data_IF_668630593460
#
_entry.id   IF_668630593460
#
_cell.length_a   1.000
_cell.length_b   1.000
_cell.length_c   1.000
_cell.angle_alpha   90.00
_cell.angle_beta   90.00
_cell.angle_gamma   90.00
#
_symmetry.space_group_name_H-M   'P 1'
#
loop_
_entity.id
_entity.type
_entity.pdbx_description
1 polymer ?
#
# COMPACT_ATOMS: atom_id res chain seq x y z
N UNK A 1 1.09 -38.98 34.96
CA UNK A 1 2.38 -38.20 34.32
C UNK A 1 2.04 -37.43 33.18
N UNK A 2 1.64 -35.83 33.89
CA UNK A 2 1.33 -34.92 33.15
C UNK A 2 2.19 -34.35 32.58
N UNK A 3 2.43 -34.32 31.12
CA UNK A 3 3.41 -33.32 30.18
C UNK A 3 2.83 -31.59 30.20
N UNK A 4 3.05 -30.97 30.72
CA UNK A 4 2.83 -29.29 30.89
C UNK A 4 3.39 -29.45 29.64
N UNK A 5 3.20 -28.98 28.45
CA UNK A 5 3.78 -27.88 27.97
C UNK A 5 3.89 -26.76 27.80
N UNK A 6 4.75 -26.40 28.55
CA UNK A 6 4.80 -24.69 28.41
C UNK A 6 4.65 -24.16 26.85
N UNK A 7 3.27 -23.72 26.95
CA UNK A 7 3.46 -22.52 25.76
C UNK A 7 3.77 -21.27 26.24
N UNK A 8 5.35 -21.30 25.69
CA UNK A 8 6.41 -20.05 25.58
C UNK A 8 5.35 -18.88 25.34
N UNK A 9 4.99 -18.04 26.86
CA UNK A 9 4.93 -17.29 26.80
C UNK A 9 5.74 -15.79 25.67
N UNK A 10 5.29 -15.73 24.60
CA UNK A 10 6.38 -14.80 23.59
C UNK A 10 6.33 -13.56 24.38
N UNK A 11 7.39 -13.16 24.60
CA UNK A 11 7.81 -11.44 25.16
C UNK A 11 7.24 -10.66 24.16
N UNK A 12 6.45 -9.31 24.55
CA UNK A 12 6.18 -8.41 24.01
C UNK A 12 7.55 -7.84 22.93
N UNK A 13 9.15 -8.15 23.30
CA UNK A 13 10.19 -8.20 22.26
C UNK A 13 10.24 -9.19 21.80
N UNK A 14 9.52 -10.18 21.85
CA UNK A 14 9.72 -11.15 20.45
C UNK A 14 8.94 -10.79 19.51
N UNK A 15 7.33 -10.09 19.52
CA UNK A 15 6.63 -9.53 18.48
C UNK A 15 7.40 -8.27 18.06
N UNK A 16 8.20 -7.59 18.37
CA UNK A 16 8.94 -6.39 18.03
C UNK A 16 10.27 -6.74 17.27
N UNK A 17 10.71 -8.15 16.67
CA UNK A 17 12.16 -8.44 16.59
C UNK A 17 11.93 -8.08 14.75
N UNK A 18 10.85 -8.46 14.16
CA UNK A 18 10.86 -8.14 12.86
C UNK A 18 9.56 -6.64 12.08
N UNK A 19 10.57 -5.61 12.31
CA UNK A 19 9.58 -4.62 11.58
C UNK A 19 8.75 -4.70 10.21
N UNK A 20 7.68 -3.82 10.36
CA UNK A 20 7.36 -3.98 8.81
C UNK A 20 7.95 -3.03 8.38
N UNK A 21 8.48 -3.84 6.78
CA UNK A 21 8.96 -2.93 6.49
C UNK A 21 8.09 -2.23 5.11
N UNK A 22 8.16 -0.70 4.81
CA UNK A 22 7.44 -0.35 3.51
C UNK A 22 7.88 -0.83 2.09
N UNK A 23 7.41 -0.44 1.09
CA UNK A 23 7.88 -0.99 -0.34
C UNK A 23 8.34 0.33 -0.87
N UNK A 24 9.19 0.53 -1.25
CA UNK A 24 10.09 1.14 -2.24
C UNK A 24 9.64 1.16 -3.79
N UNK A 25 8.17 1.44 -4.32
CA UNK A 25 7.80 0.77 -5.62
C UNK A 25 8.54 2.26 -6.89
N UNK A 26 9.77 2.91 -6.53
CA UNK A 26 10.37 3.93 -7.46
C UNK A 26 11.62 2.60 -7.65
N UNK A 27 11.71 1.85 -6.72
CA UNK A 27 12.98 0.77 -7.31
C UNK A 27 12.74 -0.39 -7.94
N UNK A 28 11.29 -0.68 -8.61
CA UNK A 28 10.53 -1.23 -9.66
C UNK A 28 10.29 -0.84 -10.64
N UNK A 29 10.12 -1.64 -11.70
CA UNK A 29 9.60 -1.85 -12.83
C UNK A 29 8.38 -3.11 -13.25
N UNK A 30 7.59 -2.50 -12.98
CA UNK A 30 6.26 -3.16 -12.86
C UNK A 30 5.42 -2.78 -14.29
N UNK A 31 5.51 -2.45 -14.92
CA UNK A 31 5.20 -2.08 -16.67
C UNK A 31 5.06 -3.62 -17.53
N UNK A 32 5.60 -4.36 -17.43
CA UNK A 32 5.36 -5.45 -18.50
C UNK A 32 4.85 -6.29 -18.01
N UNK A 33 4.54 -6.78 -16.30
CA UNK A 33 3.99 -7.60 -15.73
C UNK A 33 2.06 -6.90 -15.71
N UNK A 34 2.41 -5.70 -15.26
CA UNK A 34 0.84 -5.19 -15.32
C UNK A 34 0.84 -5.63 -16.84
N UNK A 35 1.27 -4.72 -17.78
CA UNK A 35 0.64 -4.95 -19.52
C UNK A 35 0.31 -6.28 -19.76
N UNK A 36 0.52 -7.13 -19.65
CA UNK A 36 0.73 -8.68 -19.75
C UNK A 36 -0.69 -9.45 -19.12
N UNK A 37 -0.53 -8.31 -17.53
CA UNK A 37 -2.22 -8.94 -17.17
C UNK A 37 -3.74 -8.22 -17.91
N UNK A 38 -3.09 -7.64 -19.06
CA UNK A 38 -4.86 -7.36 -20.25
C UNK A 38 -4.99 -8.33 -20.25
N UNK A 39 -4.34 -9.44 -20.56
CA UNK A 39 -4.43 -10.65 -21.75
C UNK A 39 -4.81 -11.64 -20.75
N UNK A 40 -5.09 -11.72 -19.81
CA UNK A 40 -5.72 -12.54 -18.53
C UNK A 40 -6.70 -12.42 -18.06
N UNK A 41 -7.57 -12.92 -17.77
CA UNK A 41 -8.92 -13.00 -16.84
C UNK A 41 -9.13 -12.72 -15.66
N UNK A 42 -10.34 -12.48 -15.35
CA UNK A 42 -10.65 -11.80 -13.60
C UNK A 42 -10.34 -10.61 -13.32
N UNK A 43 -9.63 -10.72 -12.07
CA UNK A 43 -9.29 -9.58 -11.59
C UNK A 43 -7.73 -9.30 -12.29
N UNK A 44 -6.64 -9.89 -12.57
CA UNK A 44 -5.48 -9.40 -13.30
C UNK A 44 -6.04 -8.45 -14.58
N UNK A 45 -7.02 -8.59 -15.64
CA UNK A 45 -7.52 -7.99 -16.35
C UNK A 45 -7.95 -6.86 -15.73
N UNK A 46 -8.79 -6.52 -14.89
CA UNK A 46 -9.06 -5.90 -13.98
C UNK A 46 -7.86 -4.23 -13.72
N UNK A 47 -6.84 -5.13 -12.75
CA UNK A 47 -6.15 -4.48 -12.64
C UNK A 47 -4.92 -3.92 -13.61
N UNK A 48 -5.01 -4.50 -15.17
CA UNK A 48 -4.06 -3.71 -16.12
C UNK A 48 -5.19 -3.07 -16.32
N UNK A 49 -6.73 -2.85 -16.70
CA UNK A 49 -7.15 -1.58 -17.21
C UNK A 49 -7.55 -0.42 -15.85
N UNK A 50 -7.69 -0.83 -14.92
CA UNK A 50 -7.44 0.12 -13.69
C UNK A 50 -5.54 0.73 -13.88
N UNK A 51 -5.01 0.45 -13.70
CA UNK A 51 -3.81 0.52 -14.43
C UNK A 51 -3.68 1.81 -15.54
N UNK A 52 -4.18 1.13 -16.69
CA UNK A 52 -4.62 2.01 -17.81
C UNK A 52 -5.27 3.19 -17.86
N UNK A 53 -6.83 3.31 -16.96
CA UNK A 53 -7.35 4.38 -16.80
C UNK A 53 -6.68 5.43 -15.35
N UNK A 54 -5.58 5.30 -14.97
CA UNK A 54 -5.03 6.24 -13.70
C UNK A 54 -3.79 7.01 -14.87
N UNK A 55 -3.38 5.93 -15.66
CA UNK A 55 -2.71 6.16 -16.94
C UNK A 55 -3.31 7.45 -17.72
N UNK A 56 -4.11 7.33 -18.08
CA UNK A 56 -4.95 8.48 -19.11
C UNK A 56 -5.57 9.75 -18.03
N UNK A 57 -6.01 9.08 -17.13
CA UNK A 57 -5.95 10.42 -16.01
C UNK A 57 -4.90 11.42 -15.31
N UNK A 58 -3.76 11.09 -15.52
CA UNK A 58 -2.34 11.28 -15.26
C UNK A 58 -1.80 12.24 -16.37
N UNK A 59 -2.33 12.04 -17.73
CA UNK A 59 -2.16 12.65 -19.22
C UNK A 59 -3.25 13.26 -18.86
N UNK A 60 -4.48 13.81 -18.25
CA UNK A 60 -5.49 14.69 -19.00
C UNK A 60 -5.13 15.93 -17.92
N UNK A 61 -5.20 17.38 -18.18
CA UNK A 61 -5.01 18.19 -17.35
C UNK A 61 -5.90 18.78 -16.87
N UNK A 62 -7.29 18.69 -17.14
CA UNK A 62 -8.36 18.93 -16.39
C UNK A 62 -9.07 18.07 -15.35
N UNK A 63 -8.30 16.62 -15.73
CA UNK A 63 -9.01 15.46 -14.21
C UNK A 63 -8.10 16.10 -12.99
N UNK A 64 -9.46 16.36 -12.03
CA UNK A 64 -9.02 15.99 -11.05
C UNK A 64 -8.64 14.62 -9.79
N UNK A 65 -7.61 14.33 -9.50
CA UNK A 65 -7.31 12.48 -9.25
C UNK A 65 -7.51 12.70 -7.48
N UNK A 66 -8.56 12.10 -7.21
CA UNK A 66 -8.73 11.74 -5.47
C UNK A 66 -8.46 10.66 -4.82
N UNK A 67 -7.42 10.11 -4.40
CA UNK A 67 -7.24 9.10 -3.64
C UNK A 67 -8.05 8.69 -2.42
N UNK A 68 -8.67 7.76 -2.40
CA UNK A 68 -9.21 7.16 -1.09
C UNK A 68 -8.87 6.34 -0.47
N UNK A 69 -8.48 6.10 1.02
CA UNK A 69 -7.31 5.34 2.18
C UNK A 69 -8.59 5.23 2.85
N UNK A 70 -8.77 3.88 3.01
CA UNK A 70 -9.97 3.12 4.33
C UNK A 70 -8.30 2.00 4.62
N UNK A 71 -8.47 1.42 5.76
CA UNK A 71 -8.19 0.34 6.46
C UNK A 71 -6.41 1.03 6.91
N UNK A 72 -5.67 0.01 7.67
CA UNK A 72 -4.52 0.16 7.99
C UNK A 72 -3.06 0.09 7.09
N UNK A 73 -3.67 0.25 5.97
CA UNK A 73 -2.53 0.02 4.72
C UNK A 73 -1.31 1.21 5.10
N UNK A 74 -1.43 2.10 5.31
CA UNK A 74 -0.12 2.91 5.65
C UNK A 74 0.90 2.37 6.60
N UNK A 75 0.08 1.49 7.41
CA UNK A 75 0.95 0.74 8.92
C UNK A 75 1.32 -0.76 8.42
N UNK A 76 0.62 -1.42 7.49
CA UNK A 76 0.88 -2.28 6.62
C UNK A 76 2.19 -2.65 5.30
N UNK A 77 2.74 -1.14 5.18
CA UNK A 77 4.05 -1.38 4.16
C UNK A 77 4.12 -0.18 3.51
N UNK A 78 2.83 0.14 3.01
CA UNK A 78 2.41 1.13 1.63
C UNK A 78 2.82 2.89 2.30
N UNK A 79 3.22 3.24 3.23
CA UNK A 79 3.36 4.34 3.68
C UNK A 79 4.25 5.31 2.33
N UNK A 80 5.16 4.70 1.85
CA UNK A 80 6.35 5.25 0.57
C UNK A 80 5.42 5.29 -0.53
N UNK A 81 4.36 4.33 -0.76
CA UNK A 81 3.54 4.78 -2.49
C UNK A 81 2.90 5.76 -1.95
N UNK A 82 2.03 6.36 -0.64
CA UNK A 82 1.36 7.20 -0.77
C UNK A 82 2.12 8.64 -0.55
N UNK A 83 3.21 8.55 -0.13
CA UNK A 83 4.17 9.45 0.15
C UNK A 83 4.85 10.05 -1.08
N UNK A 84 4.85 8.88 -2.32
CA UNK A 84 5.64 9.00 -3.65
C UNK A 84 4.21 9.60 -4.63
N UNK A 85 3.02 9.29 -4.70
CA UNK A 85 1.58 9.65 -5.48
C UNK A 85 1.92 11.14 -5.36
N UNK A 86 1.88 11.63 -3.86
CA UNK A 86 2.24 13.09 -3.14
C UNK A 86 3.10 14.07 -4.24
N UNK A 87 4.08 13.32 -3.67
CA UNK A 87 5.77 14.10 -4.09
C UNK A 87 5.66 14.37 -5.81
N UNK A 88 5.46 12.97 -5.94
CA UNK A 88 5.21 13.28 -7.88
C UNK A 88 4.18 13.84 -8.52
N UNK A 89 3.15 14.80 -7.87
CA UNK A 89 1.36 14.96 -8.32
C UNK A 89 0.91 13.99 -8.91
N UNK A 90 0.68 12.58 -8.52
CA UNK A 90 0.11 12.04 -9.02
C UNK A 90 -1.34 11.23 -8.40
N UNK A 91 -1.28 12.76 -7.26
CA UNK A 91 -2.60 12.87 -6.60
C UNK A 91 -2.75 13.99 -6.51
N UNK A 92 -4.04 14.75 -7.03
CA UNK A 92 -4.65 16.18 -6.54
C UNK A 92 -5.44 15.94 -4.68
N UNK A 93 -5.95 14.91 -4.00
CA UNK A 93 -6.71 15.65 -2.83
C UNK A 93 -6.46 13.94 -2.15
N UNK A 94 -6.14 14.02 -1.04
CA UNK A 94 -6.23 12.36 -0.18
C UNK A 94 -7.81 12.62 0.92
N UNK A 95 -8.28 11.52 0.59
CA UNK A 95 -9.34 11.85 1.70
C UNK A 95 -8.82 9.97 2.70
N UNK A 96 -8.59 10.18 3.71
CA UNK A 96 -8.63 8.87 4.64
C UNK A 96 -9.64 9.02 5.68
N UNK A 97 -9.38 7.75 6.31
CA UNK A 97 -9.92 7.48 7.46
C UNK A 97 -9.36 8.18 8.74
N UNK A 98 -10.15 7.90 9.68
CA UNK A 98 -8.84 8.79 10.55
C UNK A 98 -8.08 8.01 11.69
N UNK A 99 -8.39 6.28 11.43
CA UNK A 99 -7.20 5.49 11.72
C UNK A 99 -6.14 5.82 10.47
N UNK A 100 -6.43 5.91 9.47
CA UNK A 100 -4.59 6.57 8.20
C UNK A 100 -4.39 7.38 9.29
N UNK A 101 -5.21 8.61 9.31
CA UNK A 101 -4.34 9.68 9.91
C UNK A 101 -3.34 9.22 11.06
N UNK A 102 -4.21 8.68 12.08
CA UNK A 102 -3.69 8.64 13.45
C UNK A 102 -2.42 7.76 13.25
N UNK A 103 -1.92 6.32 12.60
CA UNK A 103 -1.48 5.56 12.04
C UNK A 103 0.20 6.48 11.43
N UNK A 104 -0.68 7.34 11.11
CA UNK A 104 0.77 8.22 10.50
C UNK A 104 1.78 8.91 11.05
N UNK A 105 0.87 9.07 12.23
CA UNK A 105 1.99 9.39 13.65
C UNK A 105 2.86 8.70 14.42
N UNK A 106 2.10 7.55 14.33
CA UNK A 106 2.79 6.51 15.41
C UNK A 106 3.68 5.48 14.68
N UNK A 107 4.33 5.63 13.27
CA UNK A 107 5.51 5.66 12.48
C UNK A 107 6.78 6.41 12.54
N UNK A 108 5.97 7.76 13.03
CA UNK A 108 7.68 8.53 12.97
C UNK A 108 8.17 8.89 15.04
N UNK A 109 7.62 7.64 15.35
CA UNK A 109 7.87 7.68 17.12
C UNK A 109 8.86 6.65 17.19
#
# INVERSE_FOLDING_TARGET
MSDNKNLGHNSKKDFLKNPVEHIDITSFDSRKIISSMEKMSFVSRETANAAKIYNEMLKDKDCTIFLTLAGSTSAAGCMNIYKDLVKYNMVDAIIATGASIVEDRKSVV
#
